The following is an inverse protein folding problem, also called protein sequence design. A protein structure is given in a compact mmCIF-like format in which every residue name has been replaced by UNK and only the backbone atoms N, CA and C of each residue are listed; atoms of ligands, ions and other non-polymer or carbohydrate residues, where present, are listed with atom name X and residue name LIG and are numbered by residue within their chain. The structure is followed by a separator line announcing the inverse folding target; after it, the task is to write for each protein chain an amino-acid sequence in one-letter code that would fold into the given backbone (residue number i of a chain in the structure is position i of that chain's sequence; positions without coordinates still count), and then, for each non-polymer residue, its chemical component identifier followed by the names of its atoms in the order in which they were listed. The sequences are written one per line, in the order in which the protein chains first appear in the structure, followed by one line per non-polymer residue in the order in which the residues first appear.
data_IF_187427169207
#
_entry.id   IF_187427169207
#
_cell.length_a   1.000
_cell.length_b   1.000
_cell.length_c   1.000
_cell.angle_alpha   90.00
_cell.angle_beta   90.00
_cell.angle_gamma   90.00
#
_symmetry.space_group_name_H-M   'P 1'
#
loop_
_entity.id
_entity.type
_entity.pdbx_description
1 polymer ?
#
# COMPACT_ATOMS: atom_id res chain seq x y z
N UNK A 1 1.25 -5.12 15.72
CA UNK A 1 2.04 -4.07 15.65
C UNK A 1 2.84 -4.28 15.01
N UNK A 2 2.96 -3.73 13.79
CA UNK A 2 4.51 -4.57 12.76
C UNK A 2 5.71 -3.45 12.97
N UNK A 3 6.42 -3.71 13.59
CA UNK A 3 7.56 -2.47 13.51
C UNK A 3 8.20 -2.31 12.17
N UNK A 4 8.50 -1.01 11.69
CA UNK A 4 9.65 -1.31 10.33
C UNK A 4 10.66 -0.71 10.17
N UNK A 5 11.57 -0.94 9.67
CA UNK A 5 13.39 -0.85 9.42
C UNK A 5 12.68 0.88 9.34
N UNK A 6 13.99 1.53 8.79
CA UNK A 6 14.37 2.89 9.08
C UNK A 6 14.05 3.27 7.53
N UNK A 7 14.52 2.45 6.32
CA UNK A 7 14.48 2.33 4.80
C UNK A 7 12.65 2.22 4.91
N UNK A 8 12.22 1.63 5.46
CA UNK A 8 10.50 1.48 4.95
C UNK A 8 10.06 2.91 6.04
N UNK A 9 10.35 3.26 7.14
CA UNK A 9 9.19 4.50 7.37
C UNK A 9 9.96 5.35 7.02
N UNK A 10 11.39 6.04 6.06
CA UNK A 10 11.25 6.72 5.04
C UNK A 10 10.63 6.95 4.12
N UNK A 11 10.45 5.38 3.21
CA UNK A 11 9.69 5.44 1.96
C UNK A 11 8.43 5.63 2.36
N UNK A 12 7.89 5.45 3.43
CA UNK A 12 6.12 5.97 3.95
C UNK A 12 6.17 7.27 4.36
N UNK A 13 7.02 7.85 4.84
CA UNK A 13 6.81 9.18 5.83
C UNK A 13 5.88 9.95 5.57
N UNK A 14 5.48 10.23 3.98
CA UNK A 14 4.44 11.18 3.46
C UNK A 14 2.54 10.33 3.90
N UNK A 15 3.15 9.13 4.47
CA UNK A 15 1.47 8.31 4.32
C UNK A 15 1.57 8.00 5.93
N UNK A 16 2.02 8.88 6.90
CA UNK A 16 1.70 8.60 8.16
C UNK A 16 0.42 9.52 8.87
N UNK A 17 -0.32 8.38 9.59
CA UNK A 17 -1.20 9.38 9.90
C UNK A 17 -2.48 8.64 8.82
N UNK A 18 -2.42 8.42 7.68
CA UNK A 18 -3.24 8.14 6.83
C UNK A 18 -3.59 6.83 6.87
N UNK A 19 -4.89 6.72 6.33
CA UNK A 19 -5.65 5.12 6.34
C UNK A 19 -5.16 4.52 5.19
N UNK A 20 -4.85 3.51 4.83
CA UNK A 20 -4.79 2.48 3.50
C UNK A 20 -6.07 1.24 3.78
N UNK A 21 -6.72 1.33 3.30
CA UNK A 21 -6.86 0.31 2.85
C UNK A 21 -6.73 -0.85 1.85
N UNK A 22 -6.48 -2.04 2.17
CA UNK A 22 -6.13 -2.76 0.88
C UNK A 22 -7.11 -3.83 0.71
N UNK A 23 -7.84 -4.11 -1.18
CA UNK A 23 -8.55 -4.63 -1.06
C UNK A 23 -8.31 -5.70 -2.09
N UNK A 24 -8.42 -7.06 -1.74
CA UNK A 24 -8.06 -8.47 -2.75
C UNK A 24 -8.90 -8.46 -3.66
N UNK A 25 -8.94 -8.73 -4.75
CA UNK A 25 -10.28 -8.95 -5.83
C UNK A 25 -10.20 -10.50 -5.44
N UNK A 26 -11.61 -10.91 -5.81
CA UNK A 26 -12.37 -12.35 -5.71
C UNK A 26 -12.38 -12.57 -3.91
N UNK A 27 -12.32 -11.93 -3.04
CA UNK A 27 -11.55 -12.12 -1.55
C UNK A 27 -12.66 -11.29 -1.17
N UNK A 28 -13.35 -11.12 0.27
CA UNK A 28 -14.62 -10.61 1.15
C UNK A 28 -13.65 -9.75 1.81
N UNK A 29 -12.46 -9.62 2.04
CA UNK A 29 -10.99 -8.53 2.85
C UNK A 29 -10.48 -7.77 2.95
N UNK A 30 -11.16 -6.94 3.12
CA UNK A 30 -10.18 -5.44 2.96
C UNK A 30 -9.46 -4.68 4.29
N UNK A 31 -8.34 -5.41 4.29
CA UNK A 31 -7.93 -4.49 6.01
C UNK A 31 -7.41 -3.18 5.58
N UNK A 32 -7.31 -2.46 6.78
CA UNK A 32 -7.34 -1.26 6.69
C UNK A 32 -5.87 -1.03 7.86
N UNK A 33 -4.87 -0.21 7.19
CA UNK A 33 -3.38 -0.19 8.06
C UNK A 33 -3.57 1.59 8.32
N UNK A 34 -2.50 1.74 9.16
CA UNK A 34 -2.06 3.18 9.24
C UNK A 34 -0.52 3.28 9.86
N UNK A 35 0.04 3.90 9.30
CA UNK A 35 1.29 4.10 9.77
C UNK A 35 1.70 5.37 10.76
N UNK A 36 2.39 4.84 12.12
CA UNK A 36 2.97 5.65 12.84
C UNK A 36 4.50 5.56 13.30
N UNK A 37 5.19 6.24 14.53
CA UNK A 37 6.18 6.15 14.46
C UNK A 37 6.96 5.05 14.94
N UNK A 38 5.93 4.27 14.90
CA UNK A 38 6.71 2.84 15.62
C UNK A 38 6.29 1.44 14.71
N UNK A 39 5.60 1.72 13.72
CA UNK A 39 5.57 0.72 12.26
C UNK A 39 3.75 0.33 12.12
N UNK A 40 3.11 -0.23 11.51
CA UNK A 40 1.77 -0.68 11.07
C UNK A 40 1.35 -0.86 12.19
N UNK A 41 -0.18 -0.91 12.35
CA UNK A 41 -1.41 -0.99 12.83
C UNK A 41 -2.84 -0.86 12.69
N UNK A 42 -3.50 -1.52 12.84
CA UNK A 42 -4.86 -1.62 12.22
C UNK A 42 -5.46 -0.30 12.55
N UNK A 43 -6.32 -0.22 11.60
CA UNK A 43 -7.03 1.09 11.27
C UNK A 43 -8.59 1.18 10.91
N UNK A 44 -9.50 1.69 11.53
CA UNK A 44 -10.78 1.80 11.42
C UNK A 44 -10.94 3.69 10.49
N UNK A 45 -12.30 3.63 10.13
CA UNK A 45 -12.90 4.24 9.22
C UNK A 45 -12.80 4.85 7.86
N UNK A 46 -13.13 5.47 7.81
CA UNK A 46 -12.84 5.87 5.92
C UNK A 46 -11.40 6.02 5.71
N UNK A 47 -10.65 5.18 4.51
CA UNK A 47 -9.77 4.87 3.87
C UNK A 47 -9.59 6.44 3.18
N UNK A 48 -8.04 6.92 3.29
CA UNK A 48 -7.62 8.00 2.67
C UNK A 48 -7.30 7.51 1.39
N UNK A 49 -6.50 6.21 0.75
CA UNK A 49 -6.03 5.40 0.28
C UNK A 49 -6.40 4.04 -0.02
N UNK A 50 -7.40 3.75 -1.24
CA UNK A 50 -7.20 2.15 -1.00
C UNK A 50 -6.79 1.37 -2.69
N UNK A 51 -5.83 0.89 -1.92
CA UNK A 51 -5.27 -0.25 -3.12
C UNK A 51 -6.36 -1.15 -3.85
N UNK A 52 -6.38 -1.94 -4.80
CA UNK A 52 -6.72 -2.91 -5.08
C UNK A 52 -6.31 -3.79 -5.58
N UNK A 53 -5.80 -5.09 -5.81
CA UNK A 53 -4.80 -5.99 -6.27
C UNK A 53 -5.61 -7.59 -6.56
N UNK A 54 -5.30 -8.58 -7.39
CA UNK A 54 -5.40 -10.03 -6.82
C UNK A 54 -4.23 -10.02 -5.78
N UNK A 55 -4.62 -11.39 -5.02
CA UNK A 55 -3.49 -12.01 -4.15
C UNK A 55 -2.21 -12.06 -5.25
N UNK A 56 -2.43 -13.08 -6.16
CA UNK A 56 -1.39 -13.11 -6.62
C UNK A 56 -0.07 -11.97 -7.29
N UNK A 57 -0.83 -10.72 -7.27
CA UNK A 57 0.01 -9.32 -8.09
C UNK A 57 0.23 -8.95 -6.66
N UNK A 58 -0.41 -9.08 -5.13
CA UNK A 58 -0.18 -8.69 -3.86
C UNK A 58 1.64 -9.70 -3.44
N UNK A 59 1.32 -10.73 -3.99
CA UNK A 59 2.57 -11.69 -3.46
C UNK A 59 3.67 -11.52 -4.77
N UNK A 60 3.42 -11.13 -5.93
CA UNK A 60 4.08 -10.43 -6.67
C UNK A 60 5.01 -9.26 -6.14
N UNK A 61 4.08 -8.27 -6.12
CA UNK A 61 4.74 -7.19 -5.36
C UNK A 61 5.77 -7.67 -4.19
N UNK A 62 5.26 -8.48 -3.28
CA UNK A 62 5.94 -8.59 -1.98
C UNK A 62 7.25 -9.68 -2.19
N UNK A 63 7.55 -10.59 -3.44
CA UNK A 63 8.44 -11.13 -4.12
C UNK A 63 9.26 -10.46 -4.88
N UNK A 64 9.02 -9.26 -5.46
CA UNK A 64 9.31 -8.17 -6.21
C UNK A 64 9.79 -9.35 -7.27
N UNK A 65 8.77 -10.08 -7.87
CA UNK A 65 8.59 -10.52 -9.35
C UNK A 65 8.35 -9.78 -10.24
N UNK A 66 7.82 -8.97 -9.93
CA UNK A 66 6.88 -8.04 -10.80
C UNK A 66 7.05 -6.47 -10.14
N UNK A 67 7.23 -5.50 -11.03
CA UNK A 67 7.42 -4.07 -10.55
C UNK A 67 5.92 -3.15 -10.68
N UNK A 68 6.19 -2.32 -9.56
CA UNK A 68 4.51 -1.86 -9.24
C UNK A 68 4.19 -0.58 -10.05
N UNK A 69 5.48 -0.08 -11.08
CA UNK A 69 4.61 0.56 -12.27
C UNK A 69 3.84 -0.73 -13.29
N UNK A 70 4.73 -1.66 -14.05
CA UNK A 70 4.38 -2.53 -14.92
C UNK A 70 2.91 -2.82 -13.72
N UNK A 71 2.54 -3.57 -12.58
CA UNK A 71 1.21 -3.62 -12.08
C UNK A 71 -0.06 -2.24 -12.40
N UNK A 72 0.50 -1.56 -12.40
CA UNK A 72 -0.45 0.01 -12.18
C UNK A 72 -1.06 -0.05 -13.59
N UNK A 73 0.29 0.38 -14.53
CA UNK A 73 -0.13 0.54 -16.21
C UNK A 73 -0.85 -0.35 -16.37
N UNK A 74 -0.85 -1.68 -16.01
CA UNK A 74 -1.60 -3.15 -16.70
C UNK A 74 -2.58 -2.85 -16.23
N UNK A 75 -3.43 -2.19 -15.52
CA UNK A 75 -4.35 -2.26 -14.59
C UNK A 75 -4.74 -3.26 -13.90
N UNK A 76 -3.33 -4.04 -13.68
CA UNK A 76 -3.40 -5.01 -12.32
C UNK A 76 -3.42 -4.52 -10.88
N UNK A 77 -2.93 -3.67 -10.52
CA UNK A 77 -3.07 -2.76 -8.88
C UNK A 77 -3.58 -1.35 -9.61
N UNK A 78 -4.72 -1.06 -8.69
CA UNK A 78 -5.20 0.13 -8.78
C UNK A 78 -5.49 0.68 -7.42
N UNK A 79 -5.04 1.92 -7.72
CA UNK A 79 -5.18 2.95 -6.72
C UNK A 79 -6.08 4.20 -6.51
N UNK A 80 -7.44 3.86 -5.25
CA UNK A 80 -8.17 5.17 -5.30
C UNK A 80 -7.91 6.21 -4.01
N UNK A 81 -8.69 6.99 -4.14
CA UNK A 81 -9.10 7.98 -2.86
C UNK A 81 -8.14 9.27 -3.67
N UNK A 82 -7.31 10.13 -2.17
CA UNK A 82 -6.25 10.90 -2.60
C UNK A 82 -5.10 10.95 -3.68
N UNK A 83 -5.47 11.51 -4.26
CA UNK A 83 -4.70 11.61 -5.88
C UNK A 83 -3.16 11.72 -4.93
N UNK A 84 -2.89 12.61 -4.65
CA UNK A 84 -1.57 13.08 -4.04
C UNK A 84 -1.14 12.00 -3.07
N UNK A 85 -1.84 11.37 -2.04
CA UNK A 85 -1.47 10.16 -1.44
C UNK A 85 -1.51 9.02 -2.57
N UNK A 86 -1.88 8.29 -3.15
CA UNK A 86 -1.83 7.48 -4.11
C UNK A 86 -0.63 7.17 -4.86
N UNK A 87 -0.22 8.67 -5.57
CA UNK A 87 1.09 8.87 -5.88
C UNK A 87 2.19 8.54 -5.03
N UNK A 88 2.47 9.03 -3.71
CA UNK A 88 3.24 8.89 -2.40
C UNK A 88 3.19 7.73 -2.50
N UNK A 89 2.13 6.90 -2.09
CA UNK A 89 2.00 5.70 -1.74
C UNK A 89 2.57 4.55 -3.24
N UNK A 90 2.58 5.00 -4.43
CA UNK A 90 3.69 4.43 -5.55
C UNK A 90 4.48 4.80 -6.17
N UNK A 91 5.05 6.15 -5.48
CA UNK A 91 6.43 6.25 -4.86
C UNK A 91 7.25 5.51 -4.22
N UNK A 92 6.80 5.44 -3.01
CA UNK A 92 7.29 4.05 -1.86
C UNK A 92 7.61 2.92 -2.14
N UNK A 93 6.48 2.64 -2.57
CA UNK A 93 6.08 1.10 -3.44
C UNK A 93 7.57 0.67 -4.56
N UNK A 94 7.98 1.85 -5.45
CA UNK A 94 8.98 1.51 -6.18
C UNK A 94 10.35 1.60 -5.67
N UNK A 95 10.67 2.75 -4.37
CA UNK A 95 11.43 2.79 -3.27
C UNK A 95 11.63 1.13 -2.81
N UNK A 96 11.09 0.04 -2.43
CA UNK A 96 11.24 -0.38 -1.99
C UNK A 96 11.82 -1.83 -3.00
N UNK A 97 11.72 -1.40 -4.45
CA UNK A 97 12.34 -2.51 -5.16
C UNK A 97 13.93 -2.39 -5.60
#
# INVERSE_FOLDING_TARGET
MIPLSDRLHRAFAPLRGKVLRLEVRGLPVAPQFTLDFIGLRPAFGSPDVTVRASLADYVALATRSEDPDTLFFTRRLAIEGDTALGLELKNALDALV
#
